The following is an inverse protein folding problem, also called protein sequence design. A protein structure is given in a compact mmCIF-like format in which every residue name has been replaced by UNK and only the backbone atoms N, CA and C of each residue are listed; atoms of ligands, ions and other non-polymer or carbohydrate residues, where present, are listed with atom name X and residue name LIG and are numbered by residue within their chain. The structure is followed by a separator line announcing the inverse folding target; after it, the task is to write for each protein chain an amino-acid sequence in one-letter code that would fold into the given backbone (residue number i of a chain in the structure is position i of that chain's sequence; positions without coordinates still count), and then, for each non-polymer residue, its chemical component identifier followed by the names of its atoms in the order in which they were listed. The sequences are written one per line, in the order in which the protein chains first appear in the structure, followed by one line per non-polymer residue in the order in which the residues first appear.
data_IF_087723647087
#
_entry.id   IF_087723647087
#
_cell.length_a   1.000
_cell.length_b   1.000
_cell.length_c   1.000
_cell.angle_alpha   90.00
_cell.angle_beta   90.00
_cell.angle_gamma   90.00
#
_symmetry.space_group_name_H-M   'P 1'
#
loop_
_entity.id
_entity.type
_entity.pdbx_description
1 polymer ?
#
# COMPACT_ATOMS: atom_id res chain seq x y z
N UNK A 1 40.69 -10.16 25.25
CA UNK A 1 40.12 -9.44 23.53
C UNK A 1 38.82 -8.93 23.42
N UNK A 2 38.70 -7.48 23.48
CA UNK A 2 37.26 -6.44 23.22
C UNK A 2 37.11 -6.75 22.06
N UNK A 3 35.76 -7.11 22.31
CA UNK A 3 34.59 -7.44 20.79
C UNK A 3 34.23 -6.02 20.38
N UNK A 4 35.10 -5.23 19.73
CA UNK A 4 34.62 -4.00 18.82
C UNK A 4 33.09 -3.86 18.50
N UNK A 5 32.84 -3.59 19.57
CA UNK A 5 31.17 -3.23 19.30
C UNK A 5 31.27 -2.03 18.64
N UNK A 6 31.46 -1.21 18.11
CA UNK A 6 31.25 -0.09 16.56
C UNK A 6 30.50 -0.38 15.93
N UNK A 7 29.55 -1.03 15.50
CA UNK A 7 28.63 -1.30 14.69
C UNK A 7 28.07 0.29 14.47
N UNK A 8 28.54 0.79 13.33
CA UNK A 8 27.95 2.23 13.01
C UNK A 8 26.59 2.70 13.28
N UNK A 9 25.79 3.52 14.04
CA UNK A 9 24.37 3.28 13.91
C UNK A 9 24.30 3.72 12.84
N UNK A 10 24.83 4.36 12.06
CA UNK A 10 24.41 4.26 9.97
C UNK A 10 24.41 3.33 9.16
N UNK A 11 25.30 2.21 9.50
CA UNK A 11 24.69 0.62 8.97
C UNK A 11 23.54 0.62 9.47
N UNK A 12 23.01 0.03 10.54
CA UNK A 12 21.74 0.04 11.27
C UNK A 12 20.65 1.18 10.35
N UNK A 13 20.99 1.78 10.59
CA UNK A 13 20.28 2.88 9.79
C UNK A 13 19.50 2.31 8.41
N UNK A 14 20.89 1.99 7.69
CA UNK A 14 20.82 1.69 5.97
C UNK A 14 19.79 0.45 5.88
N UNK A 15 20.26 -0.22 7.18
CA UNK A 15 20.04 -2.01 7.15
C UNK A 15 18.25 -2.25 7.44
N UNK A 16 18.03 -0.82 8.33
CA UNK A 16 16.88 -0.75 8.45
C UNK A 16 15.95 -0.26 7.73
N UNK A 17 16.25 0.83 6.69
CA UNK A 17 15.72 1.62 5.47
C UNK A 17 15.34 0.45 4.41
N UNK A 18 16.08 -0.57 4.31
CA UNK A 18 16.14 -1.25 3.04
C UNK A 18 14.76 -2.69 3.93
N UNK A 19 14.74 -2.71 5.12
CA UNK A 19 14.25 -3.62 5.87
C UNK A 19 12.31 -3.25 5.68
N UNK A 20 12.28 -1.87 5.73
CA UNK A 20 10.87 -1.85 5.43
C UNK A 20 9.66 -1.67 4.39
N UNK A 21 10.35 -1.87 3.08
CA UNK A 21 10.23 -2.25 1.88
C UNK A 21 9.49 -3.45 1.93
N UNK A 22 10.25 -4.14 2.20
CA UNK A 22 10.63 -5.30 1.65
C UNK A 22 9.15 -6.06 3.43
N UNK A 23 9.38 -5.20 4.40
CA UNK A 23 8.17 -6.36 5.46
C UNK A 23 6.92 -5.59 5.17
N UNK A 24 6.55 -4.46 4.50
CA UNK A 24 5.44 -3.49 3.74
C UNK A 24 4.90 -4.99 2.67
N UNK A 25 5.74 -4.93 1.69
CA UNK A 25 5.69 -5.94 0.58
C UNK A 25 5.11 -7.46 1.31
N UNK A 26 5.54 -8.28 2.13
CA UNK A 26 5.37 -9.20 2.63
C UNK A 26 4.43 -9.47 3.44
N UNK A 27 4.11 -8.17 3.74
CA UNK A 27 2.54 -7.60 4.22
C UNK A 27 1.31 -7.69 3.87
N UNK A 28 1.67 -7.09 2.22
CA UNK A 28 0.93 -6.74 1.54
C UNK A 28 0.44 -8.12 0.71
N UNK A 29 1.50 -8.79 0.22
CA UNK A 29 0.97 -10.25 -0.21
C UNK A 29 0.25 -11.48 0.52
N UNK A 30 0.56 -11.06 1.64
CA UNK A 30 -0.29 -12.02 2.63
C UNK A 30 -1.96 -11.63 2.87
N UNK A 31 -1.50 -10.54 2.70
CA UNK A 31 -3.10 -9.75 2.86
C UNK A 31 -4.22 -10.39 1.02
N UNK A 32 -3.01 -9.88 0.40
CA UNK A 32 -3.67 -10.09 -0.88
C UNK A 32 -4.52 -11.77 -0.92
N UNK A 33 -3.37 -12.68 -0.78
CA UNK A 33 -3.20 -13.92 -0.62
C UNK A 33 -4.19 -14.46 0.29
N UNK A 34 -4.71 -14.08 1.56
CA UNK A 34 -5.70 -14.35 2.61
C UNK A 34 -7.11 -14.26 1.95
N UNK A 35 -7.23 -12.69 1.47
CA UNK A 35 -8.90 -12.19 1.31
C UNK A 35 -8.86 -12.57 -0.26
N UNK A 36 -7.90 -13.33 -1.26
CA UNK A 36 -8.19 -13.63 -3.08
C UNK A 36 -8.12 -12.04 -3.54
N UNK A 37 -7.47 -11.44 -3.30
CA UNK A 37 -7.03 -10.17 -3.82
C UNK A 37 -6.59 -10.20 -5.15
N UNK A 38 -6.87 -9.85 -6.58
CA UNK A 38 -6.23 -9.37 -7.60
C UNK A 38 -5.34 -8.25 -7.40
N UNK A 39 -5.54 -7.24 -6.62
CA UNK A 39 -4.24 -6.14 -6.39
C UNK A 39 -4.88 -5.15 -5.40
N UNK A 40 -3.11 -5.50 -4.50
CA UNK A 40 -3.06 -4.17 -3.59
C UNK A 40 -2.15 -3.59 -3.62
N UNK A 41 -2.08 -2.36 -3.23
CA UNK A 41 -1.24 -1.16 -3.78
C UNK A 41 -1.34 -0.16 -2.95
N UNK A 42 -0.31 0.14 -2.09
CA UNK A 42 0.51 1.43 -1.19
C UNK A 42 0.70 2.29 -2.31
N UNK A 43 -0.05 3.28 -2.63
CA UNK A 43 0.36 4.34 -3.20
C UNK A 43 0.40 5.50 -3.23
N UNK A 44 1.48 6.27 -3.44
CA UNK A 44 1.40 8.01 -2.93
C UNK A 44 0.28 8.76 -3.57
N UNK A 45 0.18 10.38 -3.33
CA UNK A 45 -0.77 10.96 -3.75
C UNK A 45 -0.32 11.21 -5.29
N UNK A 46 0.51 11.37 -5.91
CA UNK A 46 0.96 11.54 -6.69
C UNK A 46 0.37 10.14 -7.80
N UNK A 47 0.27 9.03 -7.34
CA UNK A 47 -0.39 8.09 -8.50
C UNK A 47 0.87 6.92 -7.94
N UNK A 48 2.12 7.62 -7.39
CA UNK A 48 3.12 5.85 -7.81
C UNK A 48 2.95 5.03 -6.94
N UNK A 49 3.09 3.87 -7.50
CA UNK A 49 2.88 2.40 -5.98
C UNK A 49 4.27 2.67 -5.42
N UNK A 50 4.18 2.69 -4.36
CA UNK A 50 5.26 2.43 -3.03
C UNK A 50 5.39 1.08 -2.98
N UNK A 51 4.19 0.17 -2.60
CA UNK A 51 4.56 -1.04 -2.93
C UNK A 51 3.58 -1.71 -3.42
N UNK A 52 3.59 -2.97 -3.99
CA UNK A 52 2.38 -3.49 -4.36
C UNK A 52 2.48 -5.29 -4.44
N UNK A 53 1.18 -5.59 -4.42
CA UNK A 53 1.50 -7.08 -4.36
C UNK A 53 -0.24 -7.65 -5.22
N UNK A 54 -0.01 -8.91 -5.73
CA UNK A 54 -1.16 -9.66 -6.79
C UNK A 54 -0.72 -8.98 -8.12
N UNK A 55 -1.63 -8.88 -8.93
CA UNK A 55 -1.59 -8.54 -10.21
C UNK A 55 -0.89 -6.65 -10.41
N UNK A 56 0.01 -7.11 -11.04
CA UNK A 56 1.45 -5.64 -11.24
C UNK A 56 0.65 -4.77 -11.92
N UNK A 57 -0.25 -4.99 -13.06
CA UNK A 57 -0.62 -4.18 -14.23
C UNK A 57 -2.14 -3.71 -13.42
N UNK A 58 -2.87 -4.74 -12.71
CA UNK A 58 -4.01 -3.92 -12.14
C UNK A 58 -3.55 -2.61 -10.90
N UNK A 59 -2.34 -3.44 -10.09
CA UNK A 59 -1.82 -2.55 -9.20
C UNK A 59 -1.81 -1.21 -9.60
N UNK A 60 -0.67 -1.11 -10.74
CA UNK A 60 -0.16 0.21 -11.13
C UNK A 60 -1.65 1.83 -11.47
N UNK A 61 -2.33 0.53 -12.30
CA UNK A 61 -3.62 1.26 -12.59
C UNK A 61 -4.04 1.94 -11.34
N UNK A 62 -4.47 0.99 -10.25
CA UNK A 62 -4.87 1.04 -9.30
C UNK A 62 -4.54 2.50 -8.63
N UNK A 63 -2.92 2.28 -8.38
CA UNK A 63 -2.16 2.97 -7.42
C UNK A 63 -2.28 4.58 -8.65
N UNK A 64 -2.80 4.79 -9.66
CA UNK A 64 -3.14 5.60 -10.48
C UNK A 64 -4.78 6.66 -9.45
N UNK A 65 -5.46 5.92 -9.23
CA UNK A 65 -6.87 6.11 -8.50
C UNK A 65 -6.50 7.01 -7.46
N UNK A 66 -5.37 6.70 -6.33
CA UNK A 66 -4.84 7.48 -5.56
C UNK A 66 -4.85 9.29 -5.90
N UNK A 67 -4.25 9.57 -6.89
CA UNK A 67 -4.41 11.29 -7.52
C UNK A 67 -6.07 11.43 -7.56
N UNK A 68 -7.06 10.82 -7.48
CA UNK A 68 -8.03 11.55 -7.87
C UNK A 68 -9.06 11.41 -6.41
N UNK A 69 -8.93 10.40 -5.50
CA UNK A 69 -9.51 10.14 -4.37
C UNK A 69 -9.27 11.05 -3.27
N UNK A 70 -10.48 12.17 -3.55
CA UNK A 70 -10.59 13.25 -3.00
C UNK A 70 -9.81 12.94 -1.08
N UNK A 71 -9.19 13.89 -0.68
CA UNK A 71 -8.70 13.92 0.63
C UNK A 71 -9.59 13.50 1.73
N UNK A 72 -10.96 13.53 1.57
CA UNK A 72 -12.18 13.08 2.44
C UNK A 72 -11.83 11.90 3.47
N UNK A 73 -11.71 12.47 4.80
CA UNK A 73 -11.48 10.74 5.80
C UNK A 73 -12.96 10.09 5.68
N UNK A 74 -13.43 9.57 4.88
CA UNK A 74 -14.84 8.92 4.76
C UNK A 74 -13.97 7.69 4.44
N UNK A 75 -14.49 6.75 4.41
CA UNK A 75 -14.73 5.06 4.05
C UNK A 75 -15.56 5.03 2.87
N UNK A 76 -14.94 4.94 1.59
CA UNK A 76 -16.17 5.13 0.16
C UNK A 76 -15.24 5.80 -0.71
N UNK A 77 -15.14 4.81 -1.59
CA UNK A 77 -14.12 4.92 -2.95
C UNK A 77 -15.17 5.60 -4.30
N UNK A 78 -15.04 6.62 -4.56
CA UNK A 78 -15.17 7.35 -5.57
C UNK A 78 -14.27 6.93 -6.59
N UNK A 79 -14.51 5.80 -7.83
CA UNK A 79 -12.88 5.46 -7.90
C UNK A 79 -13.34 6.83 -9.19
N UNK A 80 -12.51 7.50 -10.26
CA UNK A 80 -12.76 8.02 -11.02
C UNK A 80 -13.03 6.86 -12.41
N UNK A 81 -14.10 7.34 -13.47
CA UNK A 81 -14.98 6.43 -14.16
C UNK A 81 -13.85 5.99 -15.08
N UNK A 82 -12.43 7.17 -15.71
CA UNK A 82 -11.68 7.15 -16.73
C UNK A 82 -10.19 5.76 -16.18
N UNK A 83 -10.07 5.99 -15.02
CA UNK A 83 -9.71 4.88 -14.43
C UNK A 83 -9.93 4.00 -14.56
N UNK A 84 -11.11 3.85 -13.77
CA UNK A 84 -12.35 2.24 -13.35
C UNK A 84 -12.20 1.22 -15.08
N UNK A 85 -12.74 2.14 -16.25
CA UNK A 85 -12.49 1.84 -17.67
C UNK A 85 -11.31 1.28 -17.51
N UNK A 86 -10.30 1.47 -17.58
CA UNK A 86 -8.92 1.23 -17.75
C UNK A 86 -8.49 -0.69 -16.60
N UNK A 87 -9.54 -0.18 -15.55
CA UNK A 87 -9.09 -1.50 -14.52
C UNK A 87 -10.26 -2.40 -14.98
N UNK A 88 -11.05 -2.22 -15.51
CA UNK A 88 -12.02 -3.28 -16.34
C UNK A 88 -11.80 -3.83 -17.37
N UNK A 89 -10.90 -2.80 -18.32
CA UNK A 89 -10.32 -3.56 -19.50
C UNK A 89 -9.40 -4.60 -19.42
N UNK A 90 -8.99 -4.61 -18.12
CA UNK A 90 -7.79 -5.45 -17.52
C UNK A 90 -8.91 -7.21 -16.88
N UNK A 91 -9.61 -6.34 -15.84
CA UNK A 91 -9.98 -7.46 -15.63
C UNK A 91 -11.52 -7.11 -15.92
N UNK A 92 -12.30 -7.73 -16.19
CA UNK A 92 -13.78 -7.15 -17.04
C UNK A 92 -14.71 -7.70 -15.97
N UNK A 93 -14.68 -8.83 -15.36
CA UNK A 93 -15.71 -9.35 -14.27
C UNK A 93 -15.58 -8.24 -12.65
N UNK A 94 -14.60 -7.36 -12.89
CA UNK A 94 -14.94 -6.59 -11.38
C UNK A 94 -15.80 -5.19 -11.36
N UNK A 95 -15.96 -4.52 -10.50
CA UNK A 95 -17.21 -3.92 -10.38
C UNK A 95 -16.56 -2.49 -9.40
N UNK A 96 -17.21 -1.31 -10.16
CA UNK A 96 -16.88 -0.05 -9.05
C UNK A 96 -16.76 -0.57 -7.25
N UNK A 97 -17.47 -1.34 -6.74
CA UNK A 97 -17.65 -1.80 -5.44
C UNK A 97 -16.54 -2.58 -5.23
N UNK A 98 -15.70 -3.28 -5.87
CA UNK A 98 -15.03 -4.00 -5.53
C UNK A 98 -13.27 -3.37 -5.83
N UNK A 99 -13.53 -2.13 -5.63
CA UNK A 99 -12.32 -1.55 -5.33
C UNK A 99 -12.65 -0.54 -3.67
N UNK A 100 -11.53 -0.79 -2.77
CA UNK A 100 -11.73 -0.08 -2.04
C UNK A 100 -9.88 0.79 -1.37
N UNK A 101 -10.64 1.58 -0.50
CA UNK A 101 -9.13 2.43 -0.35
C UNK A 101 -9.11 3.23 0.60
N UNK A 102 -8.40 3.07 1.82
CA UNK A 102 -7.89 3.62 3.51
C UNK A 102 -6.82 4.50 3.00
N UNK A 103 -7.10 6.17 3.58
CA UNK A 103 -5.67 6.75 3.36
C UNK A 103 -4.64 6.09 5.10
N UNK A 104 -3.55 6.17 4.38
CA UNK A 104 -2.15 6.02 5.74
C UNK A 104 -1.23 7.37 5.84
N UNK A 105 -1.28 7.68 7.07
CA UNK A 105 -0.65 8.70 7.14
C UNK A 105 0.92 7.86 7.86
N UNK A 106 2.06 7.67 6.68
CA UNK A 106 3.39 6.78 6.86
C UNK A 106 4.33 7.65 6.96
N UNK A 107 4.26 8.19 8.82
CA UNK A 107 5.82 9.23 8.89
C UNK A 107 6.51 9.07 7.95
N UNK A 108 7.56 10.02 7.08
CA UNK A 108 8.50 9.61 6.46
C UNK A 108 8.76 9.51 4.92
N UNK A 109 7.19 9.26 4.55
CA UNK A 109 7.12 9.24 3.19
C UNK A 109 7.33 10.08 2.29
N UNK A 110 7.01 11.76 3.57
CA UNK A 110 7.05 12.92 2.88
C UNK A 110 5.46 13.44 2.40
N UNK A 111 4.48 12.10 1.87
CA UNK A 111 3.05 12.72 0.72
C UNK A 111 2.13 11.60 1.27
N UNK A 112 1.29 12.43 1.52
CA UNK A 112 -0.41 11.44 1.98
C UNK A 112 -0.55 10.30 0.83
N UNK A 113 0.11 8.97 2.07
CA UNK A 113 -0.26 7.82 0.89
C UNK A 113 -1.59 7.09 0.89
N UNK A 114 -1.81 6.43 0.38
CA UNK A 114 -3.31 5.17 0.42
C UNK A 114 -3.00 3.83 -0.05
N UNK A 115 -3.68 3.70 0.54
CA UNK A 115 -3.61 1.79 0.50
C UNK A 115 -5.04 1.71 -0.16
N UNK A 116 -4.81 1.38 -1.82
CA UNK A 116 -5.98 0.47 -2.27
C UNK A 116 -6.13 -0.60 -2.38
N UNK A 117 -7.08 -1.59 -2.74
CA UNK A 117 -7.17 -3.07 -3.28
C UNK A 117 -8.28 -3.02 -3.70
N UNK A 118 -8.41 -3.75 -4.65
CA UNK A 118 -9.19 -4.61 -5.91
C UNK A 118 -9.00 -6.27 -5.57
N UNK A 119 -11.49 -6.47 -5.30
CA UNK A 119 -11.01 -7.40 -5.55
C UNK A 119 -12.55 -8.12 -4.72
N UNK A 120 -13.45 -9.14 -5.36
CA UNK A 120 -14.59 -9.77 -4.84
C UNK A 120 -14.87 -10.54 -4.12
N UNK A 121 -14.05 -10.34 -2.71
CA UNK A 121 -14.30 -10.47 -1.25
C UNK A 121 -14.55 -9.71 -0.64
N UNK A 122 -15.76 -10.15 0.10
CA UNK A 122 -16.68 -9.15 0.97
C UNK A 122 -16.11 -8.91 2.00
N UNK A 123 -14.52 -9.59 2.75
CA UNK A 123 -13.94 -9.27 3.48
C UNK A 123 -13.03 -8.02 3.41
N UNK A 124 -13.14 -7.66 1.68
CA UNK A 124 -11.55 -6.57 1.14
C UNK A 124 -11.29 -5.35 2.29
N UNK A 125 -12.43 -4.96 2.72
CA UNK A 125 -12.55 -3.49 3.27
C UNK A 125 -11.57 -3.86 5.00
N UNK A 126 -12.44 -5.08 5.29
CA UNK A 126 -11.82 -5.28 7.22
C UNK A 126 -10.17 -5.54 6.86
N UNK A 127 -9.68 -6.26 6.03
CA UNK A 127 -8.49 -6.47 5.57
C UNK A 127 -7.65 -5.58 5.26
N UNK A 128 -8.43 -4.65 4.69
CA UNK A 128 -7.67 -3.08 4.09
C UNK A 128 -6.88 -2.76 5.10
N UNK A 129 -8.12 -2.22 6.52
CA UNK A 129 -7.90 -1.82 7.49
C UNK A 129 -6.71 -2.56 8.42
N UNK A 130 -6.34 -3.57 8.30
CA UNK A 130 -6.03 -4.79 8.95
C UNK A 130 -4.30 -4.70 8.64
N UNK A 131 -4.30 -4.38 6.83
CA UNK A 131 -2.89 -3.84 6.28
C UNK A 131 -2.74 -2.80 6.70
N UNK A 132 -3.35 -1.90 6.76
CA UNK A 132 -2.91 -0.30 7.22
C UNK A 132 -2.25 -0.18 8.80
N UNK A 133 -3.37 -1.28 9.54
CA UNK A 133 -2.45 -1.07 10.79
C UNK A 133 -1.55 -1.82 10.73
N UNK A 134 -1.35 -2.96 9.81
CA UNK A 134 0.14 -3.64 9.79
C UNK A 134 1.55 -2.81 9.29
N UNK A 135 1.11 -1.52 8.14
CA UNK A 135 2.44 -0.88 7.62
C UNK A 135 2.29 0.16 8.92
N UNK A 136 1.61 0.94 9.20
CA UNK A 136 1.78 1.67 10.56
C UNK A 136 2.57 1.49 11.18
N UNK A 137 2.90 -0.48 12.02
CA UNK A 137 3.24 -0.94 13.02
C UNK A 137 4.82 -1.13 12.30
N UNK A 138 5.18 -1.08 11.39
CA UNK A 138 6.61 -1.78 10.12
C UNK A 138 7.14 0.03 10.20
N UNK A 139 6.44 1.01 9.40
CA UNK A 139 6.86 2.39 9.76
C UNK A 139 7.39 2.99 10.80
N UNK A 140 6.49 2.76 12.28
CA UNK A 140 7.03 3.31 13.35
C UNK A 140 8.42 2.53 14.10
N UNK A 141 8.82 1.27 13.36
CA UNK A 141 9.72 0.58 13.50
C UNK A 141 10.83 1.50 12.68
N UNK A 142 10.77 2.04 11.62
CA UNK A 142 11.85 2.30 10.75
C UNK A 142 12.28 4.38 10.91
N UNK A 143 13.40 4.74 10.92
CA UNK A 143 13.73 5.71 11.00
C UNK A 143 13.77 6.11 9.35
N UNK A 144 12.90 7.06 8.92
CA UNK A 144 12.74 7.29 7.74
C UNK A 144 14.05 8.49 7.49
N UNK A 145 14.72 8.53 6.32
CA UNK A 145 15.59 9.86 6.16
C UNK A 145 14.51 10.99 5.76
N UNK A 146 14.82 12.08 6.55
CA UNK A 146 14.01 13.72 6.65
C UNK A 146 14.69 14.23 5.18
#
# INVERSE_FOLDING_TARGET
MALDTTAHPERRAQTRSQIAPEAMQLQLERVARVLDLEAIVLADDLGYPVVKAGDPDLADVLASAAMWSSHRRRAGCNVDPLIFEQLKALAPHLTEQDVVSCPLDLPGLGSATRLLAIGTSPARMVGLLYAASGLDRIAAQVPWPL
#
